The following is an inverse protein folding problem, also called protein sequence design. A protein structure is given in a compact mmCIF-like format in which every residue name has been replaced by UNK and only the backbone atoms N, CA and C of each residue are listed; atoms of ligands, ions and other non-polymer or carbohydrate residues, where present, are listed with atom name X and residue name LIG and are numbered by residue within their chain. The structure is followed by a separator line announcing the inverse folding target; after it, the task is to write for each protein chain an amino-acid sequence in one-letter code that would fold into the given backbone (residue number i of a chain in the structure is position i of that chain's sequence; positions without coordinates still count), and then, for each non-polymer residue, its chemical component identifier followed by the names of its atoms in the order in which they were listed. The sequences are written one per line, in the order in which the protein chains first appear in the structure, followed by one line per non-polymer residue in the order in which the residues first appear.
data_IF_565830545992
#
_entry.id   IF_565830545992
#
_cell.length_a   1.000
_cell.length_b   1.000
_cell.length_c   1.000
_cell.angle_alpha   90.00
_cell.angle_beta   90.00
_cell.angle_gamma   90.00
#
_symmetry.space_group_name_H-M   'P 1'
#
loop_
_entity.id
_entity.type
_entity.pdbx_description
1 polymer ?
#
# COMPACT_ATOMS: atom_id res chain seq x y z
N UNK A 1 -44.30 39.76 47.53
CA UNK A 1 -43.34 40.95 47.46
C UNK A 1 -42.05 39.93 47.76
N UNK A 2 -41.22 39.88 45.92
CA UNK A 2 -39.75 40.07 45.97
C UNK A 2 -39.26 39.42 44.59
N UNK A 3 -39.63 40.18 43.79
CA UNK A 3 -38.74 39.90 42.24
C UNK A 3 -37.56 39.14 42.41
N UNK A 4 -37.38 38.38 41.81
CA UNK A 4 -35.88 38.18 41.07
C UNK A 4 -35.78 37.15 39.85
N UNK A 5 -35.38 38.17 39.03
CA UNK A 5 -34.73 38.27 37.29
C UNK A 5 -33.64 37.56 37.65
N UNK A 6 -33.73 35.90 37.05
CA UNK A 6 -32.01 35.08 36.69
C UNK A 6 -31.82 35.40 35.61
N UNK A 7 -30.70 36.18 34.70
CA UNK A 7 -30.46 36.06 33.85
C UNK A 7 -29.37 35.07 33.87
N UNK A 8 -29.62 33.93 32.75
CA UNK A 8 -28.82 32.73 32.40
C UNK A 8 -27.39 33.50 31.87
N UNK A 9 -26.56 33.93 32.13
CA UNK A 9 -25.22 33.86 31.25
C UNK A 9 -24.88 32.39 31.13
N UNK A 10 -24.33 32.44 29.80
CA UNK A 10 -24.18 30.91 29.06
C UNK A 10 -22.07 31.46 29.42
N UNK A 11 -21.44 30.77 29.97
CA UNK A 11 -20.24 30.70 30.01
C UNK A 11 -19.78 29.71 28.94
N UNK A 12 -18.92 30.23 27.89
CA UNK A 12 -18.63 29.32 26.77
C UNK A 12 -16.95 28.75 27.42
N UNK A 13 -17.00 27.54 27.51
CA UNK A 13 -15.68 27.25 27.61
C UNK A 13 -14.63 27.52 26.64
N UNK A 14 -14.03 28.81 26.30
CA UNK A 14 -13.13 28.25 25.23
C UNK A 14 -11.60 27.18 25.99
N UNK A 15 -11.85 25.91 25.48
CA UNK A 15 -10.29 25.14 25.56
C UNK A 15 -9.19 25.66 24.81
N UNK A 16 -8.73 26.18 25.53
CA UNK A 16 -7.14 26.63 24.62
C UNK A 16 -6.52 25.36 24.01
N UNK A 17 -6.22 25.59 22.73
CA UNK A 17 -5.66 24.83 21.85
C UNK A 17 -4.14 25.29 22.86
N UNK A 18 -3.62 24.01 22.76
CA UNK A 18 -1.91 24.28 23.28
C UNK A 18 -0.93 24.14 21.70
N UNK A 19 -0.56 25.44 21.14
CA UNK A 19 0.33 25.36 20.24
C UNK A 19 1.44 24.67 20.50
N UNK A 20 1.73 23.27 19.63
CA UNK A 20 2.66 21.90 19.43
C UNK A 20 3.86 22.58 19.16
N UNK A 21 5.04 22.69 20.11
CA UNK A 21 6.55 23.19 19.77
C UNK A 21 7.01 22.29 18.77
N UNK A 22 7.49 23.09 17.66
CA UNK A 22 8.27 22.41 17.06
C UNK A 22 9.33 21.47 17.29
N UNK A 23 9.57 20.37 17.23
CA UNK A 23 11.29 19.81 17.25
C UNK A 23 12.17 20.61 16.63
N UNK A 24 13.26 20.63 17.87
CA UNK A 24 14.82 21.75 17.19
C UNK A 24 15.32 20.65 16.11
N UNK A 25 15.23 19.24 15.57
CA UNK A 25 15.77 18.42 14.57
C UNK A 25 15.64 19.06 13.17
N UNK A 26 13.66 19.75 13.02
CA UNK A 26 13.02 20.30 11.55
C UNK A 26 14.38 21.42 11.39
N UNK A 27 14.50 22.49 12.80
CA UNK A 27 15.50 23.32 12.25
C UNK A 27 16.95 23.38 11.28
N UNK A 28 17.72 22.62 11.93
CA UNK A 28 18.67 21.83 11.52
C UNK A 28 18.74 20.83 10.03
N UNK A 29 18.13 20.44 9.76
CA UNK A 29 17.62 19.88 8.70
C UNK A 29 17.28 21.13 7.75
N UNK A 30 16.74 22.15 8.15
CA UNK A 30 16.10 23.67 6.87
C UNK A 30 16.99 24.29 7.27
N UNK A 31 18.33 24.35 7.63
CA UNK A 31 19.17 25.35 7.53
C UNK A 31 20.58 24.69 6.96
N UNK A 32 20.44 23.02 6.95
CA UNK A 32 22.04 22.38 6.36
C UNK A 32 21.43 22.15 5.03
N UNK A 33 19.69 22.29 4.32
CA UNK A 33 19.13 22.58 3.11
C UNK A 33 19.66 23.90 2.28
N UNK A 34 19.40 24.78 3.13
CA UNK A 34 19.57 26.15 2.79
C UNK A 34 21.14 26.35 2.01
N UNK A 35 21.74 25.50 2.84
CA UNK A 35 23.44 25.97 2.32
C UNK A 35 23.66 25.25 1.19
N UNK A 36 22.86 24.04 0.69
CA UNK A 36 23.77 23.08 -0.61
C UNK A 36 22.86 23.56 -1.48
N UNK A 37 22.02 24.51 -1.97
CA UNK A 37 21.43 25.10 -3.12
C UNK A 37 20.60 24.25 -4.10
N UNK A 38 19.93 22.74 -3.51
CA UNK A 38 18.97 22.24 -4.23
C UNK A 38 17.96 22.76 -4.85
N UNK A 39 17.69 22.20 -6.16
CA UNK A 39 16.12 22.62 -6.67
C UNK A 39 14.92 22.11 -6.21
N UNK A 40 13.94 23.12 -5.88
CA UNK A 40 13.03 22.97 -5.31
C UNK A 40 12.32 21.75 -5.38
N UNK A 41 12.64 21.31 -6.94
CA UNK A 41 12.06 19.80 -7.57
C UNK A 41 12.48 18.95 -7.28
N UNK A 42 13.89 18.90 -6.71
CA UNK A 42 14.44 17.97 -5.79
C UNK A 42 14.15 17.24 -4.57
N UNK A 43 13.98 18.49 -3.65
CA UNK A 43 13.38 18.65 -2.29
C UNK A 43 12.14 18.59 -2.23
N UNK A 44 11.12 18.55 -2.59
CA UNK A 44 9.78 17.87 -3.31
C UNK A 44 9.62 16.28 -3.35
N UNK A 45 10.78 15.59 -4.36
CA UNK A 45 10.80 14.47 -4.30
C UNK A 45 11.11 13.96 -2.83
N UNK A 46 11.82 14.20 -2.56
CA UNK A 46 12.58 13.50 -1.11
C UNK A 46 11.58 14.06 -0.23
N UNK A 47 10.56 14.93 -0.02
CA UNK A 47 9.48 14.99 0.84
C UNK A 47 8.37 14.06 0.55
N UNK A 48 8.29 14.20 -0.68
CA UNK A 48 6.85 12.76 -0.75
C UNK A 48 7.54 11.65 -0.52
N UNK A 49 8.87 11.27 -0.87
CA UNK A 49 9.46 10.15 -1.09
C UNK A 49 9.47 9.70 1.00
N UNK A 50 9.86 10.71 2.03
CA UNK A 50 9.67 10.74 3.41
C UNK A 50 8.15 10.33 3.62
N UNK A 51 7.04 11.40 3.47
CA UNK A 51 6.15 11.09 3.81
C UNK A 51 5.24 9.90 3.39
N UNK A 52 5.30 9.40 2.18
CA UNK A 52 4.61 8.50 1.89
C UNK A 52 5.50 6.93 2.37
N UNK A 53 6.65 7.15 3.16
CA UNK A 53 7.43 5.77 4.07
C UNK A 53 6.66 6.07 5.08
N UNK A 54 6.56 7.19 6.33
CA UNK A 54 6.06 7.32 7.24
C UNK A 54 4.60 7.12 7.58
N UNK A 55 3.55 7.37 6.44
CA UNK A 55 2.22 7.25 6.32
C UNK A 55 1.53 5.88 6.40
N UNK A 56 2.50 5.21 5.35
CA UNK A 56 2.28 3.61 5.05
C UNK A 56 2.98 2.85 5.14
N UNK A 57 3.15 2.43 6.23
CA UNK A 57 4.53 1.55 7.22
C UNK A 57 4.79 0.13 6.32
N UNK A 58 5.58 0.12 4.85
CA UNK A 58 5.71 -0.61 4.09
C UNK A 58 6.99 0.27 3.91
N UNK A 59 8.41 -1.21 3.16
CA UNK A 59 9.32 -0.95 2.57
C UNK A 59 8.81 -0.77 1.14
N UNK A 60 9.60 0.23 0.60
CA UNK A 60 9.54 -0.23 -1.27
C UNK A 60 10.98 -0.27 -1.54
N UNK A 61 10.60 -1.91 -2.06
CA UNK A 61 12.22 -2.55 -2.74
C UNK A 61 11.81 -2.72 -4.39
N UNK A 62 12.19 -1.53 -5.41
CA UNK A 62 12.64 -1.74 -6.60
C UNK A 62 10.83 -1.27 -7.14
N UNK A 63 10.07 -0.33 -6.57
CA UNK A 63 8.99 -0.26 -6.26
C UNK A 63 7.85 -1.28 -6.30
N UNK A 64 7.91 -2.07 -5.75
CA UNK A 64 7.23 -2.80 -4.96
C UNK A 64 7.02 -2.49 -3.49
N UNK A 65 5.55 -2.65 -3.13
CA UNK A 65 5.65 -2.22 -1.63
C UNK A 65 5.72 -3.52 -0.60
N UNK A 66 6.40 -3.63 0.22
CA UNK A 66 6.29 -4.62 0.89
C UNK A 66 5.40 -4.18 2.30
N UNK A 67 4.03 -4.63 2.68
CA UNK A 67 3.56 -3.79 3.72
C UNK A 67 3.73 -4.52 5.13
N UNK A 68 4.51 -5.65 5.43
CA UNK A 68 5.32 -6.41 5.98
C UNK A 68 4.69 -7.76 6.45
N UNK A 69 4.13 -8.55 7.75
CA UNK A 69 3.91 -9.43 8.05
C UNK A 69 3.15 -9.34 9.19
N UNK A 70 1.46 -9.83 8.80
CA UNK A 70 0.71 -10.51 9.69
C UNK A 70 0.34 -11.36 10.15
N UNK A 71 0.22 -11.26 11.83
CA UNK A 71 -0.09 -12.91 12.62
C UNK A 71 -1.69 -13.14 13.30
N UNK A 72 -1.93 -13.65 12.43
CA UNK A 72 -3.52 -13.68 12.60
C UNK A 72 -4.16 -14.17 14.04
N UNK A 73 -4.86 -13.57 14.77
CA UNK A 73 -4.74 -13.43 16.60
C UNK A 73 -5.68 -15.10 16.91
N UNK A 74 -6.51 -15.60 15.70
CA UNK A 74 -7.53 -16.73 16.48
C UNK A 74 -6.73 -18.05 15.61
N UNK A 75 -5.64 -17.74 14.71
CA UNK A 75 -5.30 -18.74 14.72
C UNK A 75 -3.34 -19.31 14.46
N UNK A 76 -3.11 -18.27 14.88
CA UNK A 76 -1.85 -18.05 14.79
C UNK A 76 -0.87 -17.86 12.91
N UNK A 77 -1.65 -17.83 12.04
CA UNK A 77 -0.97 -17.88 10.97
C UNK A 77 -0.49 -16.86 9.99
N UNK A 78 0.70 -16.73 10.19
CA UNK A 78 1.68 -15.75 9.92
C UNK A 78 1.34 -15.46 8.22
N UNK A 79 1.03 -14.56 8.10
CA UNK A 79 1.14 -13.64 6.18
C UNK A 79 1.79 -12.84 5.94
N UNK A 80 2.28 -12.74 4.91
CA UNK A 80 3.18 -11.11 4.91
C UNK A 80 2.79 -11.10 3.58
N UNK A 81 2.67 -9.77 2.77
CA UNK A 81 2.26 -9.37 1.56
C UNK A 81 2.95 -8.41 1.03
N UNK A 82 3.01 -8.18 -0.22
CA UNK A 82 3.72 -7.08 -1.28
C UNK A 82 2.58 -6.40 -2.11
N UNK A 83 2.85 -5.59 -2.83
CA UNK A 83 1.74 -4.95 -3.38
C UNK A 83 2.71 -4.07 -4.44
N UNK A 84 1.70 -4.15 -6.16
CA UNK A 84 2.87 -3.31 -7.38
C UNK A 84 1.14 -2.54 -8.17
N UNK A 85 0.21 -1.57 -7.98
CA UNK A 85 -0.60 -1.25 -8.77
C UNK A 85 -2.04 -2.17 -8.33
N UNK A 86 -2.44 -2.34 -9.38
CA UNK A 86 -3.76 -3.75 -8.63
C UNK A 86 -3.04 -5.21 -8.55
N UNK A 87 -1.83 -5.25 -8.41
CA UNK A 87 -1.46 -6.92 -7.90
C UNK A 87 -0.68 -6.82 -6.23
N UNK A 88 -1.20 -7.73 -5.73
CA UNK A 88 -1.28 -8.15 -4.29
C UNK A 88 -0.54 -9.75 -4.48
N UNK A 89 0.40 -9.79 -3.71
CA UNK A 89 1.29 -11.24 -3.67
C UNK A 89 1.19 -11.24 -2.05
N UNK A 90 0.96 -12.42 -1.70
CA UNK A 90 1.34 -13.05 -0.01
C UNK A 90 1.77 -14.52 -0.21
N UNK A 91 2.91 -14.68 1.07
CA UNK A 91 3.09 -15.40 1.42
C UNK A 91 1.97 -15.74 2.54
N UNK A 92 1.52 -17.13 2.34
CA UNK A 92 0.65 -17.75 3.84
C UNK A 92 0.96 -19.44 3.95
N UNK A 93 1.08 -19.12 5.20
CA UNK A 93 1.84 -21.03 5.44
C UNK A 93 2.18 -21.58 4.24
N UNK A 94 3.25 -20.53 4.36
CA UNK A 94 4.32 -21.51 3.36
C UNK A 94 3.95 -21.38 1.60
N UNK A 95 2.70 -20.77 1.53
CA UNK A 95 2.51 -20.78 0.05
C UNK A 95 2.76 -19.78 -0.34
N UNK A 96 2.25 -19.14 -1.45
CA UNK A 96 2.18 -18.00 -2.41
C UNK A 96 0.73 -18.00 -3.05
N UNK A 97 0.55 -17.34 -2.83
CA UNK A 97 -0.69 -16.09 -3.49
C UNK A 97 -0.67 -15.25 -4.45
N UNK A 98 -1.38 -15.14 -5.31
CA UNK A 98 -1.30 -14.12 -5.91
C UNK A 98 -2.91 -13.23 -5.96
N UNK A 99 -2.90 -12.20 -6.11
CA UNK A 99 -4.34 -11.88 -6.15
C UNK A 99 -4.08 -10.36 -7.21
N UNK A 100 -5.12 -9.86 -7.91
CA UNK A 100 -5.45 -8.97 -9.29
C UNK A 100 -7.01 -8.25 -8.28
N UNK A 101 -6.44 -7.15 -7.99
CA UNK A 101 -7.81 -6.12 -7.68
C UNK A 101 -8.27 -6.06 -5.92
N UNK A 102 -9.51 -5.26 -6.19
CA UNK A 102 -9.83 -5.05 -4.86
C UNK A 102 -11.48 -4.82 -5.33
N UNK A 103 -12.54 -5.33 -4.05
CA UNK A 103 -13.68 -5.17 -3.85
C UNK A 103 -14.44 -5.54 -5.55
N UNK A 104 -14.08 -7.44 -5.67
CA UNK A 104 -14.67 -7.51 -6.96
C UNK A 104 -16.06 -7.78 -7.08
N UNK A 105 -16.74 -7.85 -8.09
CA UNK A 105 -18.04 -7.75 -8.56
C UNK A 105 -18.19 -9.57 -8.30
N UNK A 106 -19.42 -9.63 -7.55
CA UNK A 106 -19.39 -11.37 -7.66
C UNK A 106 -19.67 -12.12 -8.80
N UNK A 107 -18.60 -13.22 -8.20
CA UNK A 107 -18.85 -14.95 -9.18
C UNK A 107 -18.09 -14.10 -10.79
N UNK A 108 -17.69 -12.99 -10.78
CA UNK A 108 -16.37 -12.21 -12.13
C UNK A 108 -15.39 -13.37 -11.75
N UNK A 109 -14.73 -13.22 -13.31
CA UNK A 109 -13.47 -13.24 -14.18
C UNK A 109 -12.64 -12.14 -13.74
N UNK A 110 -11.39 -12.96 -13.36
CA UNK A 110 -10.51 -12.23 -13.45
C UNK A 110 -9.28 -12.85 -14.18
N UNK A 111 -8.50 -11.99 -15.04
CA UNK A 111 -7.23 -12.48 -16.14
C UNK A 111 -5.79 -11.71 -16.01
N UNK A 112 -4.81 -12.50 -16.14
CA UNK A 112 -3.77 -12.11 -15.97
C UNK A 112 -3.25 -13.19 -17.08
N UNK A 113 -1.92 -11.66 -17.86
CA UNK A 113 -1.38 -12.28 -18.71
C UNK A 113 0.24 -11.58 -18.66
N UNK A 114 0.88 -12.43 -18.08
CA UNK A 114 2.54 -11.46 -18.63
C UNK A 114 3.17 -11.90 -19.86
N UNK A 115 3.28 -11.02 -20.26
CA UNK A 115 4.09 -10.86 -21.96
C UNK A 115 3.41 -11.42 -23.04
N UNK A 116 3.45 -12.43 -23.81
CA UNK A 116 3.05 -12.91 -24.86
C UNK A 116 2.99 -14.39 -24.19
N UNK A 117 2.59 -14.88 -23.02
CA UNK A 117 1.98 -15.58 -22.35
C UNK A 117 0.69 -16.30 -22.74
N UNK A 118 0.14 -17.44 -22.55
CA UNK A 118 -1.33 -17.55 -22.37
C UNK A 118 -2.00 -16.84 -20.75
N UNK A 119 -3.06 -16.51 -21.04
CA UNK A 119 -3.73 -15.82 -20.47
C UNK A 119 -3.99 -16.98 -18.92
N UNK A 120 -4.01 -16.72 -17.94
CA UNK A 120 -3.97 -17.46 -16.51
C UNK A 120 -5.45 -16.75 -16.16
N UNK A 121 -6.80 -17.67 -15.94
CA UNK A 121 -7.33 -17.23 -15.54
C UNK A 121 -8.06 -17.34 -14.05
N UNK A 122 -8.48 -16.38 -13.26
CA UNK A 122 -9.10 -16.68 -11.82
C UNK A 122 -10.28 -16.04 -11.91
N UNK A 123 -10.91 -16.24 -10.41
CA UNK A 123 -11.80 -15.64 -10.36
C UNK A 123 -12.17 -14.60 -8.78
N UNK A 124 -12.86 -13.56 -8.88
CA UNK A 124 -12.72 -12.36 -8.19
C UNK A 124 -11.51 -12.09 -7.30
N UNK A 125 -10.23 -12.17 -8.25
CA UNK A 125 -9.20 -11.59 -7.68
C UNK A 125 -8.29 -13.06 -7.95
N UNK A 126 -8.72 -14.32 -7.07
CA UNK A 126 -7.87 -15.08 -7.20
C UNK A 126 -7.45 -15.98 -8.30
N UNK A 127 -6.76 -16.55 -7.99
CA UNK A 127 -6.01 -17.90 -9.04
C UNK A 127 -5.67 -18.93 -8.28
N UNK A 128 -5.76 -20.07 -8.98
CA UNK A 128 -5.34 -21.80 -8.49
C UNK A 128 -4.10 -22.25 -9.14
N UNK A 129 -3.25 -21.33 -10.08
CA UNK A 129 -2.22 -21.63 -10.65
C UNK A 129 -0.98 -21.03 -10.55
N UNK A 130 -1.02 -20.86 -8.94
CA UNK A 130 -0.11 -20.02 -8.29
C UNK A 130 2.04 -20.14 -8.50
N UNK A 131 1.84 -21.30 -8.89
CA UNK A 131 3.36 -21.74 -9.05
C UNK A 131 3.42 -21.15 -10.80
N UNK A 132 2.70 -20.90 -11.13
CA UNK A 132 2.60 -20.96 -12.85
C UNK A 132 2.78 -19.64 -13.07
N UNK A 133 2.53 -18.68 -12.35
CA UNK A 133 2.24 -17.15 -12.18
C UNK A 133 3.63 -16.68 -11.62
N UNK A 134 4.13 -17.51 -10.43
CA UNK A 134 5.03 -16.88 -9.51
C UNK A 134 6.14 -17.29 -10.84
N UNK A 135 6.26 -18.56 -11.32
CA UNK A 135 7.62 -18.26 -12.32
C UNK A 135 7.36 -17.37 -13.76
N UNK A 136 6.50 -17.05 -14.03
CA UNK A 136 5.76 -16.36 -15.06
C UNK A 136 6.50 -14.70 -14.61
N UNK A 137 6.09 -14.70 -13.24
CA UNK A 137 6.58 -13.00 -12.68
C UNK A 137 8.11 -12.95 -12.64
N UNK A 138 9.16 -13.88 -12.34
CA UNK A 138 10.06 -14.08 -12.06
C UNK A 138 11.18 -13.68 -13.41
N UNK A 139 10.66 -14.41 -13.98
CA UNK A 139 11.26 -14.36 -15.70
C UNK A 139 10.88 -12.95 -16.97
N UNK A 140 9.13 -12.76 -16.31
CA UNK A 140 8.78 -11.83 -17.41
C UNK A 140 9.34 -10.40 -17.26
N UNK A 141 8.56 -9.48 -17.79
CA UNK A 141 9.20 -7.67 -18.12
C UNK A 141 7.76 -7.56 -17.72
N UNK A 142 6.33 -7.65 -18.22
CA UNK A 142 5.34 -7.22 -17.36
C UNK A 142 3.81 -7.99 -17.99
N UNK A 143 2.89 -7.90 -16.65
CA UNK A 143 1.75 -8.13 -16.70
C UNK A 143 0.84 -7.29 -17.29
N UNK A 144 -0.41 -7.80 -17.92
CA UNK A 144 -1.43 -7.43 -18.06
C UNK A 144 -2.60 -7.80 -17.20
N UNK A 145 -3.07 -7.37 -16.86
CA UNK A 145 -4.66 -7.60 -15.41
C UNK A 145 -6.09 -7.44 -15.95
N UNK A 146 -6.97 -8.06 -15.75
CA UNK A 146 -8.28 -7.65 -16.09
C UNK A 146 -8.92 -8.17 -14.62
N UNK A 147 -10.07 -7.08 -14.31
CA UNK A 147 -11.02 -7.68 -13.18
C UNK A 147 -12.25 -7.07 -13.20
N UNK A 148 -13.30 -6.80 -12.95
CA UNK A 148 -14.13 -6.03 -12.22
C UNK A 148 -14.61 -5.65 -11.09
N UNK A 149 -14.79 -4.44 -10.53
CA UNK A 149 -14.55 -3.86 -9.46
C UNK A 149 -16.14 -3.27 -9.53
N UNK A 150 -16.82 -4.06 -8.14
CA UNK A 150 -18.15 -3.53 -7.44
C UNK A 150 -18.36 -1.58 -7.17
N UNK A 151 -19.02 -0.75 -7.41
CA UNK A 151 -20.27 -1.53 -7.92
C UNK A 151 -20.64 -1.53 -9.51
N UNK A 152 -19.79 -1.15 -10.65
CA UNK A 152 -19.74 -1.18 -11.69
C UNK A 152 -19.16 -2.31 -12.14
N UNK A 153 -20.67 -2.78 -13.14
CA UNK A 153 -19.99 -4.07 -14.00
C UNK A 153 -19.39 -3.77 -15.22
N UNK A 154 -17.84 -3.11 -15.26
CA UNK A 154 -17.19 -2.73 -16.27
C UNK A 154 -15.56 -3.27 -16.10
N UNK A 155 -15.01 -3.83 -16.98
CA UNK A 155 -14.03 -4.30 -16.87
C UNK A 155 -12.81 -3.08 -16.39
N UNK A 156 -11.73 -3.50 -15.70
CA UNK A 156 -10.97 -2.90 -15.28
C UNK A 156 -9.66 -3.24 -15.72
N UNK A 157 -9.00 -2.52 -16.49
CA UNK A 157 -7.43 -3.17 -16.82
C UNK A 157 -6.49 -2.49 -16.33
N UNK A 158 -5.23 -3.20 -16.48
CA UNK A 158 -4.17 -2.58 -16.04
C UNK A 158 -2.69 -3.09 -16.69
N UNK A 159 -1.58 -2.51 -16.95
CA UNK A 159 -0.72 -3.16 -17.39
C UNK A 159 0.79 -2.41 -16.06
N UNK A 160 1.28 -3.43 -15.64
CA UNK A 160 2.26 -3.36 -14.76
C UNK A 160 3.73 -4.15 -14.99
N UNK A 161 4.54 -3.13 -14.79
CA UNK A 161 6.26 -3.54 -14.87
C UNK A 161 6.23 -4.50 -13.96
N UNK A 162 7.02 -5.72 -13.96
CA UNK A 162 7.31 -6.83 -13.25
C UNK A 162 9.01 -5.93 -12.92
N UNK A 163 9.56 -5.53 -13.16
CA UNK A 163 11.01 -4.85 -12.86
C UNK A 163 10.63 -4.92 -11.42
N UNK A 164 11.92 -5.70 -10.93
CA UNK A 164 12.06 -5.05 -9.50
C UNK A 164 11.08 -6.39 -8.59
N UNK A 165 10.61 -7.37 -9.12
CA UNK A 165 9.59 -8.25 -8.74
C UNK A 165 10.33 -9.23 -7.94
N UNK A 166 11.36 -10.31 -8.69
CA UNK A 166 12.58 -11.03 -7.89
C UNK A 166 12.62 -10.41 -6.70
N UNK A 167 13.67 -9.17 -6.70
CA UNK A 167 14.17 -8.70 -5.56
C UNK A 167 13.13 -8.57 -4.33
N UNK A 168 12.11 -7.46 -4.76
CA UNK A 168 11.01 -7.66 -3.46
C UNK A 168 10.34 -8.69 -2.84
N UNK A 169 10.24 -9.97 -4.10
CA UNK A 169 9.93 -11.03 -3.83
C UNK A 169 11.11 -11.86 -2.59
N UNK A 170 11.99 -12.10 -3.17
CA UNK A 170 13.36 -12.24 -2.49
C UNK A 170 13.86 -11.86 -0.69
N UNK A 171 13.10 -10.37 -0.63
CA UNK A 171 12.57 -9.51 0.67
C UNK A 171 11.19 -9.92 1.27
N UNK A 172 10.80 -10.45 0.85
CA UNK A 172 9.22 -10.89 0.88
C UNK A 172 9.49 -11.85 1.94
N UNK A 173 9.86 -13.18 1.23
CA UNK A 173 10.50 -14.55 1.96
C UNK A 173 11.65 -14.06 2.68
N UNK A 174 12.38 -13.45 2.87
CA UNK A 174 13.01 -13.03 3.92
C UNK A 174 11.94 -12.73 5.36
N UNK A 175 11.40 -11.52 5.20
CA UNK A 175 10.37 -11.09 6.34
C UNK A 175 9.63 -12.54 6.54
N UNK A 176 8.95 -13.11 5.57
CA UNK A 176 8.44 -14.14 6.16
C UNK A 176 8.64 -15.31 7.20
N UNK A 177 10.69 -15.97 6.86
CA UNK A 177 11.31 -16.63 7.79
C UNK A 177 11.71 -16.22 9.05
N UNK A 178 11.66 -14.50 9.22
CA UNK A 178 11.91 -14.51 10.40
C UNK A 178 10.62 -13.82 11.43
#
# INVERSE_FOLDING_TARGET
MRSFLFLVLTLISFQYVEAETVEPSRLETLADNLSQGKSDSERLKELEASLSSDYLGGEKVNGWLITGCEVDKFNGSKTCTMSKDDLIVYIHKGKTFFLVGTNHFPRKQTVLKVDQNKPIYGREGSFTNNGQILEQFKNGSVVNTRYIKWPYEMNRDNETSLNGFSEAYRELQRQYRN
#
